data_IF_592553807237
#
_entry.id   IF_592553807237
#
_cell.length_a   1.000
_cell.length_b   1.000
_cell.length_c   1.000
_cell.angle_alpha   90.00
_cell.angle_beta   90.00
_cell.angle_gamma   90.00
#
_symmetry.space_group_name_H-M   'P 1'
#
loop_
_entity.id
_entity.type
_entity.pdbx_description
1 polymer ?
#
# COMPACT_ATOMS: atom_id res chain seq x y z
N UNK A 1 3.26 -7.48 -8.34
CA UNK A 1 2.72 -7.38 -7.03
C UNK A 1 1.14 -6.57 -7.38
N UNK A 2 0.06 -7.74 -7.13
CA UNK A 2 -0.84 -7.05 -7.28
C UNK A 2 -1.69 -6.48 -6.10
N UNK A 3 -2.66 -5.90 -6.15
CA UNK A 3 -3.11 -5.35 -4.94
C UNK A 3 -3.70 -6.19 -3.64
N UNK A 4 -4.00 -7.31 -4.56
CA UNK A 4 -4.62 -8.62 -3.31
C UNK A 4 -3.28 -9.11 -2.61
N UNK A 5 -2.01 -8.86 -3.00
CA UNK A 5 -0.69 -9.27 -2.67
C UNK A 5 -0.25 -8.65 -1.57
N UNK A 6 -0.55 -7.28 -1.94
CA UNK A 6 -0.26 -6.20 -1.15
C UNK A 6 -0.95 -6.01 0.46
N UNK A 7 -1.96 -6.17 0.13
CA UNK A 7 -3.37 -6.22 0.83
C UNK A 7 -2.88 -7.19 2.29
N UNK A 8 -3.13 -8.36 1.81
CA UNK A 8 -3.01 -9.41 2.69
C UNK A 8 -1.11 -9.78 3.24
N UNK A 9 -0.34 -8.96 2.46
CA UNK A 9 1.10 -8.78 3.29
C UNK A 9 0.81 -7.63 4.53
N UNK A 10 0.39 -6.09 4.40
CA UNK A 10 -0.02 -5.25 5.09
C UNK A 10 -1.23 -5.85 6.34
N UNK A 11 -2.08 -6.72 5.60
CA UNK A 11 -3.10 -6.75 6.82
C UNK A 11 -2.04 -8.26 7.99
N UNK A 12 -0.84 -9.29 7.66
CA UNK A 12 -0.45 -9.89 8.18
C UNK A 12 0.61 -8.79 9.51
N UNK A 13 1.29 -7.54 8.78
CA UNK A 13 1.83 -6.66 9.54
C UNK A 13 1.03 -5.24 10.34
N UNK A 14 0.23 -5.32 10.12
CA UNK A 14 -1.24 -4.49 10.80
C UNK A 14 -1.42 -5.65 11.82
N UNK A 15 -1.61 -7.14 12.05
CA UNK A 15 -1.97 -7.84 12.81
C UNK A 15 -1.08 -8.23 13.95
N UNK A 16 0.49 -8.07 13.71
CA UNK A 16 1.77 -8.04 14.25
C UNK A 16 1.55 -6.85 14.91
N UNK A 17 0.88 -5.61 14.75
CA UNK A 17 1.24 -4.03 15.20
C UNK A 17 -0.19 -4.01 16.45
N UNK A 18 -0.82 -5.01 16.36
CA UNK A 18 -2.00 -4.35 17.14
C UNK A 18 -2.75 -6.09 17.99
N UNK A 19 -2.25 -6.55 17.23
CA UNK A 19 -2.72 -8.54 17.90
C UNK A 19 -3.93 -8.69 16.66
N UNK A 20 -4.51 -9.97 16.72
CA UNK A 20 -5.18 -10.80 15.69
C UNK A 20 -6.68 -10.00 15.42
N UNK A 21 -7.45 -9.65 16.56
CA UNK A 21 -8.86 -9.62 16.16
C UNK A 21 -8.72 -7.69 16.42
N UNK A 22 -8.24 -7.13 16.50
CA UNK A 22 -7.93 -5.77 16.56
C UNK A 22 -7.15 -5.08 15.27
N UNK A 23 -6.46 -6.02 14.90
CA UNK A 23 -5.51 -5.86 13.52
C UNK A 23 -6.26 -6.16 12.90
N UNK A 24 -7.26 -7.43 12.43
CA UNK A 24 -7.71 -7.43 11.44
C UNK A 24 -8.94 -6.59 11.00
N UNK A 25 -9.48 -6.02 12.48
CA UNK A 25 -10.49 -4.54 12.02
C UNK A 25 -9.65 -3.72 11.54
N UNK A 26 -8.86 -3.38 12.23
CA UNK A 26 -7.69 -2.07 11.28
C UNK A 26 -7.61 -1.90 9.78
N UNK A 27 -7.16 -3.56 9.32
CA UNK A 27 -6.87 -3.72 8.33
C UNK A 27 -7.80 -3.61 7.44
N UNK A 28 -8.85 -4.07 7.99
CA UNK A 28 -10.12 -4.12 6.86
C UNK A 28 -10.67 -2.79 6.81
N UNK A 29 -10.59 -1.53 7.40
CA UNK A 29 -10.68 -0.34 7.45
C UNK A 29 -10.04 0.71 6.48
N UNK A 30 -8.51 0.20 7.04
CA UNK A 30 -7.22 0.68 6.66
C UNK A 30 -6.93 0.98 5.07
N UNK A 31 -6.78 -0.84 4.80
CA UNK A 31 -6.38 -1.05 3.46
C UNK A 31 -6.46 -0.54 2.43
N UNK A 32 -7.95 -0.54 2.07
CA UNK A 32 -8.90 -0.25 1.15
C UNK A 32 -8.36 1.08 1.13
N UNK A 33 -8.97 2.06 1.99
CA UNK A 33 -8.54 3.33 1.96
C UNK A 33 -7.01 3.47 1.35
N UNK A 34 -6.16 3.02 1.52
CA UNK A 34 -5.17 3.21 1.77
C UNK A 34 -4.54 2.63 -0.20
N UNK A 35 -4.97 1.88 -1.00
CA UNK A 35 -4.91 1.53 -1.69
C UNK A 35 -5.50 1.72 -2.57
N UNK A 36 -6.74 2.41 -2.50
CA UNK A 36 -7.25 3.22 -3.58
C UNK A 36 -6.84 4.87 -3.76
N UNK A 37 -6.89 5.36 -2.52
CA UNK A 37 -6.02 6.61 -2.68
C UNK A 37 -4.61 6.48 -3.26
N UNK A 38 -3.78 5.44 -3.49
CA UNK A 38 -2.72 5.45 -4.01
C UNK A 38 -2.78 5.01 -5.16
N UNK A 39 -3.51 4.11 -5.64
CA UNK A 39 -4.59 3.74 -7.30
C UNK A 39 -4.97 5.50 -7.66
N UNK A 40 -5.27 6.52 -6.93
CA UNK A 40 -5.56 7.70 -7.58
C UNK A 40 -4.47 8.87 -7.90
N UNK A 41 -3.32 8.52 -7.04
CA UNK A 41 -2.39 9.36 -7.32
C UNK A 41 -1.24 8.65 -8.24
N UNK A 42 -1.36 7.43 -8.52
CA UNK A 42 -0.93 6.76 -9.36
C UNK A 42 -1.57 7.19 -10.90
N UNK A 43 -2.94 7.22 -10.73
CA UNK A 43 -3.72 7.73 -11.91
C UNK A 43 -3.06 9.00 -12.38
N UNK A 44 -3.22 10.06 -11.69
CA UNK A 44 -2.45 11.55 -11.85
C UNK A 44 -1.20 11.42 -12.71
N UNK A 45 -0.06 10.43 -12.20
CA UNK A 45 1.17 10.20 -12.52
C UNK A 45 0.98 10.31 -14.08
N UNK A 46 2.26 11.00 -15.17
CA UNK A 46 2.55 10.17 -16.12
C UNK A 46 3.14 8.82 -16.32
N UNK A 47 3.00 8.25 -17.48
CA UNK A 47 3.92 7.08 -17.83
C UNK A 47 5.24 6.98 -17.86
N UNK A 48 5.76 6.42 -16.92
CA UNK A 48 7.31 6.30 -16.42
C UNK A 48 7.36 6.93 -15.22
N UNK A 49 6.57 7.88 -14.57
CA UNK A 49 6.85 8.96 -13.49
C UNK A 49 6.21 7.70 -11.88
N UNK A 50 7.33 7.94 -10.91
CA UNK A 50 7.10 7.38 -9.95
C UNK A 50 6.70 8.20 -8.89
N UNK A 51 5.66 7.88 -7.83
CA UNK A 51 4.98 8.41 -6.84
C UNK A 51 4.90 7.67 -5.49
N UNK A 52 4.72 8.57 -4.48
CA UNK A 52 5.18 8.33 -3.35
C UNK A 52 4.04 8.87 -2.25
N UNK A 53 3.25 7.63 -1.32
CA UNK A 53 2.50 8.64 -0.34
C UNK A 53 2.53 7.70 0.94
N UNK A 54 2.58 8.25 1.75
CA UNK A 54 2.46 8.03 3.72
C UNK A 54 1.37 7.54 3.98
N UNK A 55 0.77 7.00 4.75
CA UNK A 55 -0.07 6.73 5.37
C UNK A 55 0.07 6.13 6.82
N UNK A 56 -0.52 7.10 7.53
CA UNK A 56 -0.32 6.79 9.66
C UNK A 56 -1.70 6.61 9.76
N UNK A 57 -1.43 5.82 11.20
CA UNK A 57 -2.43 5.94 12.36
C UNK A 57 -2.54 7.04 13.13
N UNK A 58 -3.46 7.05 13.65
CA UNK A 58 -3.70 8.45 14.48
C UNK A 58 -3.03 8.08 15.74
N UNK A 59 -2.98 6.79 16.30
CA UNK A 59 -2.54 6.12 17.55
C UNK A 59 -0.58 6.21 16.87
N UNK A 60 -0.48 6.00 15.55
CA UNK A 60 0.86 6.21 15.07
C UNK A 60 1.52 5.01 15.11
N UNK A 61 0.91 4.03 15.40
CA UNK A 61 0.98 2.33 15.73
C UNK A 61 1.49 1.60 14.14
N UNK A 62 1.17 2.10 12.86
CA UNK A 62 1.32 1.90 11.69
C UNK A 62 1.54 3.59 10.77
N UNK A 63 2.65 3.17 10.22
CA UNK A 63 2.96 3.82 9.01
C UNK A 63 3.17 2.91 7.92
N UNK A 64 2.69 2.95 6.61
CA UNK A 64 2.70 2.71 5.31
C UNK A 64 3.67 3.27 4.79
N UNK A 65 4.51 3.25 3.91
CA UNK A 65 5.03 3.98 2.99
C UNK A 65 4.97 3.02 1.41
N UNK A 66 4.35 4.06 0.70
CA UNK A 66 4.25 3.03 -0.80
C UNK A 66 4.75 3.90 -1.71
N UNK A 67 5.70 3.06 -2.91
CA UNK A 67 6.33 3.66 -3.56
C UNK A 67 5.67 3.13 -5.07
N UNK A 68 5.02 3.73 -6.06
CA UNK A 68 5.08 2.79 -7.80
C UNK A 68 5.48 3.27 -8.81
N UNK A 69 5.99 3.30 -9.69
CA UNK A 69 6.00 4.06 -10.96
C UNK A 69 4.88 3.62 -11.90
N UNK A 70 3.99 4.48 -12.71
CA UNK A 70 3.65 3.98 -13.65
C UNK A 70 3.61 3.43 -14.97
N UNK A 71 3.14 2.52 -14.84
CA UNK A 71 3.19 1.68 -16.15
C UNK A 71 2.47 1.69 -17.78
N UNK A 72 1.46 2.47 -17.78
CA UNK A 72 0.80 2.12 -18.76
C UNK A 72 -0.88 3.51 -19.24
N UNK A 73 -0.89 3.85 -20.22
CA UNK A 73 -1.52 5.15 -20.58
C UNK A 73 -2.82 4.81 -19.82
N UNK A 74 -3.66 6.07 -19.39
CA UNK A 74 -4.90 6.34 -18.95
C UNK A 74 -6.07 4.78 -19.23
N UNK A 75 -6.21 4.84 -17.99
CA UNK A 75 -7.54 3.44 -18.38
C UNK A 75 -7.68 2.54 -18.46
N UNK A 76 -6.44 1.84 -18.07
CA UNK A 76 -5.93 0.20 -17.47
C UNK A 76 -6.29 0.21 -15.69
N UNK A 77 -7.13 -0.89 -15.59
CA UNK A 77 -7.57 -0.90 -14.27
C UNK A 77 -6.11 -1.45 -13.28
N UNK A 78 -4.99 -1.56 -13.69
CA UNK A 78 -3.70 -1.55 -12.83
C UNK A 78 -2.74 -1.24 -14.06
N UNK A 79 -2.55 0.19 -13.88
CA UNK A 79 -1.62 1.00 -15.23
C UNK A 79 -0.32 1.58 -14.02
N UNK A 80 -0.16 0.72 -12.81
CA UNK A 80 1.22 0.90 -12.16
C UNK A 80 1.80 -0.46 -11.59
N UNK A 81 3.28 0.12 -11.54
CA UNK A 81 3.96 -1.28 -10.05
C UNK A 81 4.28 -0.63 -9.04
N UNK A 82 4.06 -0.73 -8.10
CA UNK A 82 4.75 -1.11 -6.84
C UNK A 82 5.71 -1.21 -6.48
N UNK A 83 6.56 -0.23 -6.20
CA UNK A 83 8.30 -0.81 -6.78
C UNK A 83 8.81 -0.78 -4.75
N UNK A 84 8.38 -0.48 -4.32
CA UNK A 84 8.35 0.00 -2.75
C UNK A 84 7.43 -0.32 -1.45
N UNK A 85 7.53 -1.08 -0.76
CA UNK A 85 6.93 -0.73 0.90
C UNK A 85 7.25 -0.90 1.76
N UNK A 86 7.09 0.44 2.71
CA UNK A 86 7.83 0.31 3.65
C UNK A 86 6.80 -0.09 5.13
N UNK A 87 6.73 -0.98 6.46
CA UNK A 87 5.89 -0.94 7.14
C UNK A 87 6.96 -0.76 8.21
N UNK A 88 6.25 0.53 9.04
CA UNK A 88 6.86 1.51 10.50
C UNK A 88 8.53 1.41 9.92
N UNK A 89 8.90 2.10 8.41
CA UNK A 89 10.20 2.18 8.13
C UNK A 89 11.06 1.22 7.80
N UNK A 90 10.29 -0.41 8.15
CA UNK A 90 11.02 -1.44 7.39
C UNK A 90 10.53 -1.70 5.91
N UNK A 91 11.25 -2.11 5.17
CA UNK A 91 11.47 -2.76 3.44
C UNK A 91 10.75 -4.37 4.39
N UNK A 92 9.37 -3.95 3.22
CA UNK A 92 8.74 -5.62 3.46
C UNK A 92 8.62 -6.22 2.09
N UNK A 93 9.63 -7.46 2.35
CA UNK A 93 9.93 -8.14 1.38
C UNK A 93 8.82 -9.24 0.91
N UNK A 94 8.89 -8.64 -0.98
CA UNK A 94 8.20 -9.15 -1.74
C UNK A 94 8.46 -10.43 -2.22
N UNK A 95 8.12 -11.74 -1.56
CA UNK A 95 8.17 -12.69 -2.05
C UNK A 95 9.08 -13.14 -3.62
N UNK A 96 10.07 -13.10 -4.24
CA UNK A 96 10.34 -13.48 -5.43
C UNK A 96 9.07 -14.24 -6.19
#
# INVERSE_FOLDING_TARGET
>A
MNDNELRNLLTGRIIEAYGFDAGLRVANVLLPSVLTDFAMVMNKAKEGETAKEDYQTDDRKVIIHLEGIRKGAPGNKQNYQITEVLFNGNKVEIGQ
#
